data_IF_025121013695
#
_entry.id   IF_025121013695
#
_cell.length_a   1.000
_cell.length_b   1.000
_cell.length_c   1.000
_cell.angle_alpha   90.00
_cell.angle_beta   90.00
_cell.angle_gamma   90.00
#
_symmetry.space_group_name_H-M   'P 1'
#
loop_
_entity.id
_entity.type
_entity.pdbx_description
1 polymer ?
#
# COMPACT_ATOMS: atom_id res chain seq x y z
N UNK A 1 38.43 -29.74 -23.05
CA UNK A 1 38.90 -30.92 -22.45
C UNK A 1 39.68 -30.85 -21.55
N UNK A 2 39.66 -31.60 -20.39
CA UNK A 2 40.38 -32.21 -19.10
C UNK A 2 39.64 -32.32 -17.74
N UNK A 3 39.12 -33.13 -17.05
CA UNK A 3 38.55 -33.69 -16.12
C UNK A 3 39.13 -34.13 -14.98
N UNK A 4 38.79 -33.39 -14.08
CA UNK A 4 39.24 -34.20 -12.68
C UNK A 4 37.77 -34.05 -11.53
N UNK A 5 37.70 -35.47 -11.80
CA UNK A 5 38.01 -36.47 -10.38
C UNK A 5 37.21 -35.72 -8.59
N UNK A 6 36.69 -36.57 -8.01
CA UNK A 6 35.69 -38.03 -7.45
C UNK A 6 35.62 -37.84 -6.44
N UNK A 7 34.63 -38.02 -5.69
CA UNK A 7 34.24 -38.91 -4.77
C UNK A 7 33.71 -37.42 -3.30
N UNK A 8 33.10 -37.99 -2.77
CA UNK A 8 32.35 -39.14 -1.79
C UNK A 8 31.29 -39.02 -0.80
N UNK A 9 30.59 -40.06 -0.91
CA UNK A 9 29.86 -40.26 0.21
C UNK A 9 29.26 -41.11 1.15
N UNK A 10 28.18 -40.71 1.63
CA UNK A 10 27.66 -41.01 3.07
C UNK A 10 26.19 -40.68 3.16
N UNK A 11 25.79 -41.67 3.04
CA UNK A 11 24.83 -42.68 4.34
C UNK A 11 24.69 -42.18 5.61
N UNK A 12 23.57 -42.90 6.61
CA UNK A 12 22.55 -43.77 6.59
C UNK A 12 21.50 -43.88 7.47
N UNK A 13 20.29 -43.48 7.71
CA UNK A 13 19.56 -44.58 9.01
C UNK A 13 19.45 -44.49 10.22
N UNK A 14 17.77 -44.54 10.44
CA UNK A 14 17.80 -45.14 12.09
C UNK A 14 16.91 -44.11 12.88
N UNK A 15 16.09 -44.39 13.23
CA UNK A 15 14.98 -45.93 13.14
C UNK A 15 13.63 -45.51 14.78
N UNK A 16 12.68 -46.51 13.81
CA UNK A 16 11.44 -46.79 14.82
C UNK A 16 11.80 -46.45 16.55
N UNK A 17 10.07 -45.79 16.86
CA UNK A 17 9.92 -46.28 18.11
C UNK A 17 8.21 -46.26 17.87
N UNK A 18 7.39 -47.71 18.47
CA UNK A 18 6.15 -47.68 18.98
C UNK A 18 6.02 -47.03 19.98
N UNK A 19 5.27 -47.04 21.28
CA UNK A 19 4.41 -47.39 21.77
C UNK A 19 2.90 -47.14 22.50
N UNK A 20 2.18 -47.90 22.53
CA UNK A 20 1.54 -48.93 23.16
C UNK A 20 0.67 -48.12 24.37
N UNK A 21 -0.57 -48.87 23.99
CA UNK A 21 -1.84 -48.29 24.54
C UNK A 21 -1.85 -48.44 25.82
N UNK A 22 -3.08 -47.15 26.88
CA UNK A 22 -3.88 -47.85 27.86
C UNK A 22 -5.24 -46.93 28.06
N UNK A 23 -6.25 -48.17 28.20
CA UNK A 23 -7.44 -47.15 28.12
C UNK A 23 -8.04 -46.95 29.74
N UNK A 24 -8.63 -46.08 29.50
CA UNK A 24 -9.55 -45.72 31.14
C UNK A 24 -10.43 -45.16 30.86
N UNK A 25 -11.76 -46.08 31.19
CA UNK A 25 -12.86 -45.89 31.78
C UNK A 25 -13.91 -44.30 31.91
N UNK A 26 -15.00 -44.16 31.96
CA UNK A 26 -15.84 -42.55 31.69
C UNK A 26 -16.15 -42.47 32.77
N UNK A 27 -16.23 -41.48 33.09
CA UNK A 27 -17.19 -40.21 33.50
C UNK A 27 -18.35 -40.34 33.16
N UNK A 28 -19.37 -41.37 34.24
CA UNK A 28 -20.87 -41.48 34.35
C UNK A 28 -20.94 -40.07 35.69
N UNK A 29 -22.08 -39.63 35.26
CA UNK A 29 -22.53 -38.65 36.26
C UNK A 29 -22.88 -39.24 37.92
N UNK A 30 -22.98 -38.67 38.62
CA UNK A 30 -22.71 -39.25 40.12
C UNK A 30 -24.05 -39.49 40.17
N UNK A 31 -24.49 -40.46 41.01
CA UNK A 31 -25.78 -41.03 41.25
C UNK A 31 -26.62 -40.32 42.45
N UNK A 32 -26.08 -39.09 42.99
CA UNK A 32 -26.82 -38.35 44.12
C UNK A 32 -27.52 -37.19 43.25
N UNK A 33 -27.09 -36.94 41.72
CA UNK A 33 -27.45 -35.85 41.66
C UNK A 33 -29.10 -35.62 40.97
N UNK A 34 -30.16 -35.66 41.98
CA UNK A 34 -31.38 -35.23 42.44
C UNK A 34 -31.54 -33.63 41.53
N UNK A 35 -32.07 -33.59 40.26
CA UNK A 35 -33.05 -32.60 40.02
C UNK A 35 -32.80 -30.90 39.75
N UNK A 36 -31.96 -30.96 38.47
CA UNK A 36 -32.33 -30.13 37.64
C UNK A 36 -32.64 -30.43 36.30
N UNK A 37 -33.87 -30.13 36.00
CA UNK A 37 -34.07 -29.81 34.52
C UNK A 37 -33.67 -29.30 34.07
N UNK A 38 -33.07 -29.18 32.76
CA UNK A 38 -32.32 -28.35 32.28
C UNK A 38 -33.62 -27.81 31.25
N UNK A 39 -33.66 -26.64 31.77
CA UNK A 39 -33.91 -25.35 30.38
C UNK A 39 -33.38 -25.26 29.68
N UNK A 40 -33.78 -25.24 28.12
CA UNK A 40 -32.97 -25.03 27.25
C UNK A 40 -32.23 -23.89 26.86
N UNK A 41 -31.18 -23.85 27.14
CA UNK A 41 -30.38 -23.09 26.83
C UNK A 41 -30.08 -23.17 25.74
N UNK A 42 -30.97 -22.30 24.99
CA UNK A 42 -30.51 -21.09 23.54
C UNK A 42 -29.12 -21.10 23.99
N UNK A 43 -28.34 -22.16 22.84
CA UNK A 43 -27.29 -22.27 22.50
C UNK A 43 -27.06 -21.27 21.19
N UNK A 44 -27.32 -19.93 21.27
CA UNK A 44 -27.09 -18.89 20.32
C UNK A 44 -25.46 -19.10 19.66
N UNK A 45 -25.54 -20.41 18.55
CA UNK A 45 -24.49 -20.24 17.71
C UNK A 45 -24.40 -18.83 17.05
N UNK A 46 -23.12 -18.13 17.68
CA UNK A 46 -22.27 -17.51 17.60
C UNK A 46 -22.00 -17.64 15.81
N UNK A 47 -22.68 -17.13 14.98
CA UNK A 47 -22.12 -17.02 13.52
C UNK A 47 -21.02 -16.21 13.62
N UNK A 48 -19.69 -17.10 13.24
CA UNK A 48 -18.18 -16.43 13.18
C UNK A 48 -18.87 -15.14 11.89
N UNK A 49 -18.42 -13.80 12.57
CA UNK A 49 -18.12 -12.75 11.96
C UNK A 49 -17.81 -12.39 11.15
N UNK A 50 -17.26 -12.62 9.98
CA UNK A 50 -16.76 -12.85 8.84
C UNK A 50 -15.72 -11.64 8.89
N UNK A 51 -14.27 -11.86 8.87
CA UNK A 51 -13.26 -11.12 9.40
C UNK A 51 -13.25 -9.83 8.28
N UNK A 52 -12.83 -8.39 8.56
CA UNK A 52 -13.36 -7.30 7.18
C UNK A 52 -12.32 -7.44 6.42
N UNK A 53 -12.65 -7.38 5.23
CA UNK A 53 -11.24 -7.16 4.61
C UNK A 53 -10.21 -6.36 4.51
N UNK A 54 -8.85 -6.72 4.56
CA UNK A 54 -8.00 -5.49 4.25
C UNK A 54 -8.25 -4.38 3.80
N UNK A 55 -8.02 -3.53 3.97
CA UNK A 55 -7.75 -2.48 3.16
C UNK A 55 -6.37 -2.18 2.64
N UNK A 56 -6.15 -1.69 1.23
CA UNK A 56 -5.38 -2.14 0.57
C UNK A 56 -4.10 -0.42 1.00
N UNK A 57 -2.99 -0.84 1.06
CA UNK A 57 -2.38 0.84 1.85
C UNK A 57 -0.94 0.58 1.21
N UNK A 58 -0.35 0.98 0.21
CA UNK A 58 1.05 1.33 -0.88
C UNK A 58 2.19 1.70 0.38
N UNK A 59 1.67 2.38 1.77
CA UNK A 59 2.65 3.57 2.34
C UNK A 59 2.68 2.53 3.74
N UNK A 60 2.31 1.41 3.69
CA UNK A 60 2.40 0.33 5.02
C UNK A 60 3.70 0.10 5.48
N UNK A 61 4.91 -0.24 4.51
CA UNK A 61 6.32 0.03 4.84
C UNK A 61 6.93 1.32 5.06
N UNK A 62 5.62 2.48 4.77
CA UNK A 62 6.50 3.79 5.03
C UNK A 62 6.87 4.36 3.84
N UNK A 63 7.29 3.71 2.63
CA UNK A 63 7.03 4.01 1.29
C UNK A 63 6.64 3.07 0.30
N UNK A 64 6.66 3.60 -0.94
CA UNK A 64 6.23 2.57 -2.17
C UNK A 64 7.10 3.21 -3.40
N UNK A 65 7.33 2.61 -4.19
CA UNK A 65 8.57 2.64 -5.61
C UNK A 65 7.52 2.53 -6.90
N UNK A 66 7.10 3.30 -7.71
CA UNK A 66 6.46 3.11 -9.03
C UNK A 66 7.45 3.27 -10.03
N UNK A 67 7.25 2.76 -11.50
CA UNK A 67 7.63 3.03 -12.55
C UNK A 67 6.45 3.23 -12.82
N UNK A 68 6.46 4.54 -13.69
CA UNK A 68 5.43 5.04 -14.74
C UNK A 68 5.92 5.41 -16.35
N UNK A 69 5.15 4.95 -17.91
CA UNK A 69 5.85 4.85 -18.78
C UNK A 69 4.46 5.89 -19.25
N UNK A 70 4.91 6.78 -20.19
CA UNK A 70 4.52 7.60 -20.85
C UNK A 70 4.81 8.03 -22.52
N UNK A 71 5.11 7.19 -22.92
CA UNK A 71 5.24 7.52 -24.59
C UNK A 71 7.30 6.54 -24.18
N UNK A 72 8.20 8.01 -24.40
CA UNK A 72 9.53 7.85 -24.54
C UNK A 72 9.87 7.74 -22.85
N UNK A 73 9.51 8.29 -22.08
CA UNK A 73 9.57 8.55 -20.91
C UNK A 73 9.19 7.51 -19.75
N UNK A 74 10.13 6.25 -19.48
CA UNK A 74 9.84 6.20 -17.89
C UNK A 74 10.30 6.95 -17.25
N UNK A 75 9.18 6.89 -16.02
CA UNK A 75 8.96 7.70 -14.57
C UNK A 75 9.60 6.86 -13.37
N UNK A 76 10.61 7.29 -12.34
CA UNK A 76 11.03 6.07 -11.58
C UNK A 76 10.37 6.68 -10.38
N UNK A 77 9.42 7.35 -9.25
CA UNK A 77 8.72 7.26 -8.75
C UNK A 77 8.96 6.59 -7.22
N UNK A 78 9.47 7.60 -5.98
CA UNK A 78 8.92 6.95 -4.78
C UNK A 78 8.64 7.94 -3.92
N UNK A 79 7.30 7.58 -3.37
CA UNK A 79 6.22 7.69 -2.57
C UNK A 79 6.49 7.42 -0.92
N UNK A 80 6.66 8.65 0.46
CA UNK A 80 6.35 8.10 1.03
C UNK A 80 5.36 8.64 2.06
N UNK A 81 5.13 8.96 3.43
CA UNK A 81 5.00 9.76 4.37
C UNK A 81 6.23 9.43 6.06
N UNK A 82 6.46 10.89 6.32
CA UNK A 82 7.06 11.06 7.37
C UNK A 82 6.01 11.00 8.05
N UNK A 83 4.78 10.77 8.24
CA UNK A 83 3.81 10.80 9.52
C UNK A 83 3.36 9.32 9.38
N UNK A 84 3.26 8.59 10.44
CA UNK A 84 2.91 7.34 10.87
C UNK A 84 1.97 6.71 10.28
N UNK A 85 1.30 5.40 10.12
CA UNK A 85 0.27 5.18 9.56
C UNK A 85 -0.80 5.13 10.74
N UNK A 86 -0.30 4.95 12.19
CA UNK A 86 -1.31 5.13 13.09
C UNK A 86 -1.95 6.07 13.65
N UNK A 87 -1.04 7.23 12.38
CA UNK A 87 -1.63 8.68 12.99
C UNK A 87 -2.39 9.34 11.29
N UNK A 88 -2.12 8.67 10.68
CA UNK A 88 -2.83 8.83 9.26
C UNK A 88 -5.05 8.91 9.66
N UNK A 89 -4.98 9.41 10.65
CA UNK A 89 -6.65 9.99 10.82
C UNK A 89 -7.47 10.93 10.36
N UNK A 90 -8.41 10.49 9.83
CA UNK A 90 -9.69 11.64 9.38
C UNK A 90 -9.64 13.09 9.42
N UNK A 91 -9.00 13.67 10.45
CA UNK A 91 -8.92 14.75 10.88
C UNK A 91 -7.04 15.53 10.75
N UNK A 92 -6.31 14.50 10.55
CA UNK A 92 -5.00 14.76 10.54
C UNK A 92 -4.39 15.71 9.14
N UNK A 93 -3.67 16.43 8.89
CA UNK A 93 -2.97 16.92 8.25
C UNK A 93 -1.77 15.45 7.66
N UNK A 94 -1.99 15.38 6.40
CA UNK A 94 -1.28 13.87 6.20
C UNK A 94 -0.28 14.33 5.08
N UNK A 95 0.68 14.59 5.25
CA UNK A 95 1.86 14.69 4.66
C UNK A 95 2.75 13.63 3.66
N UNK A 96 1.93 13.68 2.54
CA UNK A 96 2.68 12.59 1.15
C UNK A 96 3.98 13.38 1.04
N UNK A 97 5.24 12.81 0.64
CA UNK A 97 6.43 13.20 -0.22
C UNK A 97 6.87 11.87 -1.53
N UNK A 98 7.31 13.05 -2.42
CA UNK A 98 7.69 12.35 -3.45
C UNK A 98 8.95 12.43 -4.17
N UNK A 99 9.80 11.64 -4.60
CA UNK A 99 10.82 11.99 -5.35
C UNK A 99 10.46 11.17 -6.88
N UNK A 100 11.26 11.63 -7.68
CA UNK A 100 10.92 11.40 -9.09
C UNK A 100 12.27 11.28 -9.76
N UNK A 101 12.66 10.62 -10.79
CA UNK A 101 13.79 10.62 -11.86
C UNK A 101 12.42 10.01 -13.13
N UNK A 102 13.63 10.49 -14.32
CA UNK A 102 13.01 10.08 -15.10
C UNK A 102 14.43 9.11 -16.68
N UNK A 103 13.99 8.66 -17.35
CA UNK A 103 14.77 8.17 -18.44
C UNK A 103 13.76 8.14 -19.82
N UNK A 104 14.72 7.98 -20.88
CA UNK A 104 14.28 8.54 -22.30
C UNK A 104 14.42 7.26 -23.13
N UNK A 105 13.83 6.61 -23.79
CA UNK A 105 13.96 5.78 -24.84
C UNK A 105 13.47 6.32 -26.17
N UNK A 106 14.46 6.24 -27.26
CA UNK A 106 15.70 6.03 -27.42
C UNK A 106 16.75 7.39 -26.51
N UNK A 107 17.96 6.93 -25.67
CA UNK A 107 18.47 7.85 -25.24
C UNK A 107 19.65 8.08 -26.41
N UNK A 108 19.10 9.26 -27.08
CA UNK A 108 19.99 10.35 -28.45
C UNK A 108 20.17 11.63 -27.63
N UNK A 109 20.17 11.34 -26.53
CA UNK A 109 20.50 13.25 -25.57
C UNK A 109 19.43 14.40 -25.65
N UNK A 110 17.98 13.16 -25.68
CA UNK A 110 16.79 14.21 -25.81
C UNK A 110 17.02 14.35 -24.13
N UNK A 111 16.37 15.91 -23.36
CA UNK A 111 16.19 16.38 -22.24
C UNK A 111 14.88 16.09 -22.02
N UNK A 112 14.51 15.44 -20.56
CA UNK A 112 13.12 15.51 -20.00
C UNK A 112 13.15 16.61 -19.47
N UNK A 113 11.88 16.95 -19.63
CA UNK A 113 11.56 17.95 -18.57
C UNK A 113 9.86 18.43 -17.73
N UNK A 114 9.87 17.97 -16.50
CA UNK A 114 8.55 17.86 -15.35
C UNK A 114 8.06 19.41 -15.91
N UNK A 115 6.84 19.54 -16.74
CA UNK A 115 6.18 20.73 -16.77
C UNK A 115 5.19 21.04 -15.23
N UNK A 116 4.44 20.09 -15.17
CA UNK A 116 3.14 20.08 -13.94
C UNK A 116 3.07 18.66 -13.37
N UNK A 117 3.39 18.71 -11.92
CA UNK A 117 2.52 17.36 -11.09
C UNK A 117 1.22 17.91 -10.35
N UNK A 118 0.67 16.62 -10.36
CA UNK A 118 -1.08 17.19 -9.40
C UNK A 118 -1.21 16.24 -8.50
N UNK A 119 -1.76 16.53 -7.66
CA UNK A 119 -2.50 15.47 -6.49
C UNK A 119 -3.90 15.74 -6.04
N UNK A 120 -4.74 14.94 -6.56
CA UNK A 120 -5.90 15.04 -6.32
C UNK A 120 -6.27 13.81 -5.19
N UNK A 121 -6.80 14.04 -3.84
CA UNK A 121 -7.01 12.94 -2.63
C UNK A 121 -8.74 12.71 -2.95
N UNK A 122 -8.92 11.47 -2.60
CA UNK A 122 -10.07 11.00 -3.13
C UNK A 122 -10.52 10.33 -1.98
N UNK A 123 -11.24 10.45 -0.65
CA UNK A 123 -11.70 9.70 0.27
C UNK A 123 -12.42 8.70 0.02
N UNK A 124 -12.24 7.39 0.09
CA UNK A 124 -13.00 6.22 0.47
C UNK A 124 -13.61 5.66 1.36
N UNK A 125 -15.08 5.30 1.58
CA UNK A 125 -15.95 5.04 2.58
C UNK A 125 -16.96 3.63 2.52
N UNK A 126 -17.85 3.15 2.97
CA UNK A 126 -18.32 1.93 2.92
C UNK A 126 -19.25 2.14 1.59
N UNK A 127 -19.78 3.38 1.77
CA UNK A 127 -20.31 3.62 0.10
C UNK A 127 -19.73 3.78 -1.04
N UNK A 128 -18.10 3.82 -1.39
CA UNK A 128 -17.28 3.92 -2.33
C UNK A 128 -16.98 5.29 -1.87
N UNK A 129 -16.71 5.48 -3.44
CA UNK A 129 -15.94 7.07 -3.46
C UNK A 129 -16.51 8.41 -2.65
N UNK A 130 -16.06 8.78 -2.21
CA UNK A 130 -16.46 10.32 -1.58
C UNK A 130 -16.06 11.35 -2.84
N UNK A 131 -16.81 12.72 -1.96
CA UNK A 131 -16.21 14.24 -2.88
C UNK A 131 -14.52 14.36 -2.60
N UNK A 132 -13.97 14.41 -3.97
CA UNK A 132 -12.86 14.68 -4.03
C UNK A 132 -12.51 15.95 -3.22
N UNK A 133 -10.65 16.21 -2.44
CA UNK A 133 -10.38 17.15 -2.38
C UNK A 133 -9.93 18.28 -3.00
N UNK A 134 -9.53 19.83 -3.08
CA UNK A 134 -9.03 20.32 -3.90
C UNK A 134 -7.54 19.87 -4.17
N UNK A 135 -7.36 20.47 -5.77
CA UNK A 135 -6.32 19.61 -6.13
C UNK A 135 -5.12 20.65 -6.15
N UNK A 136 -3.70 20.32 -5.50
CA UNK A 136 -2.75 20.21 -5.73
C UNK A 136 -1.96 20.41 -6.57
N UNK A 137 -1.41 21.50 -6.87
CA UNK A 137 -0.95 21.45 -8.53
C UNK A 137 0.44 21.88 -7.88
N UNK A 138 1.51 21.79 -8.44
CA UNK A 138 2.93 22.60 -8.63
C UNK A 138 3.19 22.23 -10.34
N UNK A 139 2.95 23.83 -10.46
CA UNK A 139 3.80 24.13 -11.83
C UNK A 139 4.78 24.60 -11.89
N UNK A 140 5.33 24.13 -13.06
CA UNK A 140 6.87 24.87 -13.27
C UNK A 140 6.77 26.31 -13.89
N UNK A 141 7.49 27.44 -12.82
CA UNK A 141 7.75 28.70 -13.05
C UNK A 141 9.02 29.14 -14.42
N UNK A 142 9.86 27.70 -14.44
CA UNK A 142 10.77 28.10 -15.71
C UNK A 142 10.12 27.48 -16.66
N UNK A 143 10.52 27.73 -17.85
CA UNK A 143 10.72 27.25 -19.22
C UNK A 143 11.94 26.19 -19.76
N UNK A 144 11.29 25.13 -20.63
CA UNK A 144 10.16 24.81 -20.69
C UNK A 144 9.89 23.94 -19.60
N UNK A 145 10.44 23.49 -18.00
CA UNK A 145 10.04 23.72 -17.01
C UNK A 145 11.39 22.70 -16.37
N UNK A 146 10.93 22.00 -15.37
CA UNK A 146 12.25 21.62 -14.53
C UNK A 146 12.76 19.92 -14.84
N UNK A 147 14.51 20.00 -14.85
CA UNK A 147 14.92 18.98 -15.92
C UNK A 147 14.97 17.57 -14.90
N UNK A 148 14.21 16.74 -14.92
CA UNK A 148 14.16 15.31 -14.37
C UNK A 148 15.14 14.41 -15.29
N UNK A 149 15.83 14.35 -16.31
CA UNK A 149 16.26 13.42 -16.46
C UNK A 149 17.85 12.89 -15.47
N UNK A 150 17.29 11.45 -15.00
CA UNK A 150 18.72 11.11 -14.16
C UNK A 150 20.03 11.68 -14.74
N UNK A 151 20.87 12.24 -13.83
CA UNK A 151 20.81 12.16 -12.10
C UNK A 151 19.85 12.96 -11.32
N UNK A 152 19.31 13.94 -12.50
CA UNK A 152 18.14 14.91 -11.67
C UNK A 152 17.19 14.37 -11.24
N UNK A 153 16.27 15.09 -10.73
CA UNK A 153 15.54 14.69 -9.93
C UNK A 153 14.59 16.14 -9.57
N UNK A 154 13.40 15.26 -9.46
CA UNK A 154 12.11 16.60 -8.74
C UNK A 154 11.52 15.86 -7.30
N UNK A 155 11.12 16.60 -6.52
CA UNK A 155 10.72 16.18 -5.21
C UNK A 155 9.69 17.23 -4.50
N UNK A 156 8.81 16.70 -3.86
CA UNK A 156 7.35 17.50 -3.60
C UNK A 156 7.03 16.88 -2.24
N UNK A 157 6.19 17.60 -1.77
CA UNK A 157 5.17 17.01 -0.85
C UNK A 157 3.79 17.91 -0.92
N UNK A 158 3.18 16.66 -0.86
CA UNK A 158 1.42 17.43 -1.04
C UNK A 158 0.64 16.91 -0.06
N UNK A 159 -0.12 17.51 0.52
CA UNK A 159 -0.72 17.40 2.12
C UNK A 159 -2.33 17.38 1.67
N UNK A 160 -2.41 15.85 2.30
CA UNK A 160 -4.48 15.23 2.47
C UNK A 160 -4.44 16.26 3.66
N UNK A 161 -5.27 16.78 3.45
CA UNK A 161 -6.23 17.34 4.57
C UNK A 161 -7.16 16.59 5.36
N UNK A 162 -8.02 17.21 5.83
CA UNK A 162 -9.26 16.40 6.71
C UNK A 162 -10.29 15.51 5.82
N UNK A 163 -10.14 14.49 6.21
CA UNK A 163 -11.27 13.65 5.49
C UNK A 163 -12.42 13.27 5.89
N UNK A 164 -13.83 12.55 5.72
CA UNK A 164 -14.74 12.43 6.10
C UNK A 164 -14.56 11.13 7.34
N UNK A 165 -15.18 11.46 8.58
CA UNK A 165 -14.98 10.87 9.86
C UNK A 165 -15.08 8.80 9.38
N UNK A 166 -16.09 8.49 8.38
CA UNK A 166 -16.21 7.03 7.74
C UNK A 166 -15.17 6.86 6.84
N UNK A 167 -14.31 7.82 6.31
CA UNK A 167 -13.25 7.41 5.14
C UNK A 167 -12.35 6.76 5.92
N UNK A 168 -12.07 5.37 5.20
CA UNK A 168 -11.57 4.11 5.62
C UNK A 168 -10.07 4.10 4.57
N UNK A 169 -9.94 4.70 3.60
CA UNK A 169 -8.79 4.97 3.20
C UNK A 169 -8.77 6.25 2.22
N UNK A 170 -7.92 6.81 1.30
CA UNK A 170 -7.80 7.85 0.74
C UNK A 170 -6.68 6.93 -0.57
N UNK A 171 -7.34 7.53 -2.01
CA UNK A 171 -6.90 7.31 -3.22
C UNK A 171 -6.16 8.72 -3.65
N UNK A 172 -5.16 8.36 -3.51
CA UNK A 172 -4.24 10.17 -4.18
C UNK A 172 -3.94 9.88 -5.69
N UNK A 173 -4.58 10.49 -6.19
CA UNK A 173 -4.19 10.53 -7.75
C UNK A 173 -3.26 11.49 -8.48
N UNK A 174 -2.22 10.89 -8.41
CA UNK A 174 -1.07 11.70 -9.62
C UNK A 174 -1.55 11.80 -10.44
N UNK A 175 -0.98 13.26 -11.35
CA UNK A 175 -0.72 13.27 -12.69
C UNK A 175 0.44 14.06 -12.65
N UNK A 176 1.78 13.69 -13.69
CA UNK A 176 2.69 13.84 -14.85
C UNK A 176 3.08 14.29 -15.89
N UNK A 177 3.15 15.80 -16.21
CA UNK A 177 2.77 16.16 -17.49
C UNK A 177 4.50 16.45 -17.73
N UNK A 178 4.71 15.55 -18.72
CA UNK A 178 6.29 15.90 -19.42
C UNK A 178 6.79 16.64 -20.35
N UNK A 179 7.64 17.18 -20.97
CA UNK A 179 8.27 17.63 -22.30
C UNK A 179 9.36 16.83 -22.57
N UNK A 180 9.37 16.04 -23.38
CA UNK A 180 10.30 15.48 -23.65
C UNK A 180 10.49 16.26 -25.60
N UNK A 181 12.39 16.30 -25.51
CA UNK A 181 12.63 17.01 -26.63
C UNK A 181 12.66 16.52 -27.63
N UNK A 182 11.99 17.03 -29.14
CA UNK A 182 11.73 16.20 -29.78
C UNK A 182 13.32 15.57 -30.71
N UNK A 183 13.97 16.05 -30.65
CA UNK A 183 15.49 16.03 -30.96
C UNK A 183 16.97 16.54 -29.98
N UNK A 184 17.92 16.19 -29.97
CA UNK A 184 19.00 16.46 -28.91
C UNK A 184 18.77 18.05 -28.83
N UNK A 185 18.75 19.24 -27.93
CA UNK A 185 18.98 20.55 -28.22
C UNK A 185 18.03 21.29 -28.79
N UNK A 186 17.10 20.66 -29.36
CA UNK A 186 15.63 21.67 -29.75
C UNK A 186 14.82 22.01 -28.51
N UNK A 187 14.33 23.05 -29.70
CA UNK A 187 13.14 23.89 -28.75
C UNK A 187 11.72 23.17 -28.61
N UNK A 188 11.76 22.09 -29.70
CA UNK A 188 10.72 21.91 -30.12
C UNK A 188 10.15 20.14 -29.12
N UNK A 189 8.64 20.51 -28.07
CA UNK A 189 8.98 19.56 -27.59
C UNK A 189 7.54 18.19 -27.42
N UNK A 190 7.87 17.23 -27.60
CA UNK A 190 6.34 16.37 -27.26
C UNK A 190 5.75 16.54 -26.24
N UNK A 191 5.11 16.47 -25.53
CA UNK A 191 4.27 16.64 -23.91
C UNK A 191 3.53 15.22 -24.30
N UNK A 192 4.01 14.71 -22.91
CA UNK A 192 3.73 12.85 -22.17
C UNK A 192 3.39 12.86 -20.83
N UNK A 193 2.49 12.46 -21.04
CA UNK A 193 1.32 12.98 -19.68
C UNK A 193 1.52 11.35 -18.90
N UNK A 194 1.37 10.79 -17.69
CA UNK A 194 1.64 9.46 -16.61
C UNK A 194 0.93 10.02 -15.26
N UNK A 195 0.00 9.19 -14.89
CA UNK A 195 -0.72 9.04 -13.98
C UNK A 195 -0.55 7.64 -13.20
N UNK A 196 -0.86 8.13 -11.91
CA UNK A 196 -0.66 7.12 -10.50
C UNK A 196 -1.98 7.11 -9.74
N UNK A 197 -2.26 5.95 -9.05
CA UNK A 197 -3.17 6.27 -7.99
C UNK A 197 -2.01 5.20 -6.43
N UNK A 198 -1.88 5.73 -5.61
CA UNK A 198 -1.76 5.89 -4.62
C UNK A 198 -2.65 5.00 -3.48
N UNK A 199 -3.17 4.20 -3.09
CA UNK A 199 -3.76 4.28 -2.07
C UNK A 199 -3.31 4.26 -0.98
N UNK A 200 -4.12 4.58 0.23
CA UNK A 200 -3.26 4.89 1.88
C UNK A 200 -4.76 4.35 2.49
N UNK A 201 -4.01 3.63 3.37
CA UNK A 201 -5.36 3.61 4.55
C UNK A 201 -5.35 4.71 5.41
N UNK A 202 -6.87 4.83 6.18
CA UNK A 202 -6.96 6.13 7.04
C UNK A 202 -7.42 4.87 8.64
N UNK A 203 -6.57 5.82 9.65
CA UNK A 203 -6.03 4.66 11.06
C UNK A 203 -7.79 5.23 11.77
N UNK A 204 -8.39 4.26 12.31
CA UNK A 204 -9.48 4.62 13.31
C UNK A 204 -8.82 5.82 14.55
N UNK A 205 -9.67 6.43 14.74
CA UNK A 205 -9.36 7.36 15.84
C UNK A 205 -8.68 6.69 17.18
N UNK A 206 -8.00 7.01 18.20
CA UNK A 206 -7.34 6.33 19.38
C UNK A 206 -8.64 6.71 20.10
N UNK A 207 -9.67 5.62 20.37
CA UNK A 207 -10.90 5.71 21.21
C UNK A 207 -12.12 5.24 20.74
N UNK A 208 -12.44 4.71 19.20
CA UNK A 208 -13.90 4.32 18.81
C UNK A 208 -13.81 2.94 19.23
N UNK A 209 -12.94 2.71 20.10
CA UNK A 209 -13.38 1.01 21.06
C UNK A 209 -14.74 1.70 21.74
N UNK A 210 -15.87 1.17 21.52
CA UNK A 210 -17.06 1.12 21.84
C UNK A 210 -17.37 -0.01 23.01
N UNK A 211 -17.42 0.62 24.23
CA UNK A 211 -17.20 -0.13 25.22
C UNK A 211 -18.73 -0.74 25.45
N UNK A 212 -18.79 -1.78 25.34
CA UNK A 212 -20.01 -2.73 25.62
C UNK A 212 -20.55 -2.18 26.98
N UNK A 213 -21.66 -1.76 27.08
CA UNK A 213 -23.09 -1.20 28.00
C UNK A 213 -23.27 -2.36 28.41
N UNK A 214 -23.24 -2.92 29.84
CA UNK A 214 -23.35 -4.01 30.89
C UNK A 214 -24.97 -3.95 31.14
#
# INVERSE_FOLDING_TARGET
MGPHRRAAAGAASSALALTLALALTGCGPAPWDFGAEPTPSTTTSSTPSAAPTPVPNDLSSGSTERELVAGAVAASVDYWSNLSMDRWTAEALKPVSLSMTTTVTPDDGQKVYLQRAVMVAVPQGPDGAMAPLEAQVDQSSVAPGYLVLAPYSYSQTFNVGSVPTDATHVQLQFSYDFLVQTTPTSNEFAKQTASDTVTVAIAAAPGSESDPEE
#
